data_IF_768695289943
#
_entry.id   IF_768695289943
#
_cell.length_a   1.000
_cell.length_b   1.000
_cell.length_c   1.000
_cell.angle_alpha   90.00
_cell.angle_beta   90.00
_cell.angle_gamma   90.00
#
_symmetry.space_group_name_H-M   'P 1'
#
loop_
_entity.id
_entity.type
_entity.pdbx_description
1 polymer ?
#
# COMPACT_ATOMS: atom_id res chain seq x y z
N UNK A 1 36.26 12.63 18.66
CA UNK A 1 36.43 13.82 18.28
C UNK A 1 35.21 14.58 17.64
N UNK A 2 34.15 15.20 18.10
CA UNK A 2 33.31 15.37 16.99
C UNK A 2 33.18 16.43 15.58
N UNK A 3 34.31 17.42 15.70
CA UNK A 3 34.49 18.12 14.73
C UNK A 3 35.39 17.87 13.78
N UNK A 4 35.82 16.72 13.37
CA UNK A 4 36.65 16.49 12.52
C UNK A 4 35.70 15.32 11.28
N UNK A 5 34.50 14.76 11.89
CA UNK A 5 33.51 14.16 11.54
C UNK A 5 32.42 14.84 10.46
N UNK A 6 32.23 15.96 10.91
CA UNK A 6 30.80 16.54 10.38
C UNK A 6 31.71 17.81 9.33
N UNK A 7 31.81 17.91 8.51
CA UNK A 7 32.30 18.61 7.21
C UNK A 7 31.20 20.19 7.51
N UNK A 8 31.76 20.54 8.06
CA UNK A 8 30.77 22.19 8.32
C UNK A 8 31.33 22.86 8.00
N UNK A 9 30.91 23.85 7.09
CA UNK A 9 31.33 24.81 6.27
C UNK A 9 30.66 25.95 7.04
N UNK A 10 31.14 26.11 8.47
CA UNK A 10 30.40 27.16 9.58
C UNK A 10 31.72 28.10 9.86
N UNK A 11 31.32 29.14 10.46
CA UNK A 11 32.08 30.14 11.37
C UNK A 11 32.95 29.52 12.67
N UNK A 12 31.87 28.81 13.41
CA UNK A 12 31.78 27.70 14.68
C UNK A 12 31.44 26.54 14.74
N UNK A 13 32.35 25.80 13.96
CA UNK A 13 32.06 24.25 13.50
C UNK A 13 31.73 23.53 14.76
N UNK A 14 32.71 23.45 16.06
CA UNK A 14 32.48 23.03 17.30
C UNK A 14 31.20 23.18 17.51
N UNK A 15 30.79 24.25 17.87
CA UNK A 15 29.72 24.36 18.84
C UNK A 15 28.24 24.39 17.72
N UNK A 16 28.14 24.50 16.85
CA UNK A 16 27.25 23.57 15.40
C UNK A 16 26.86 22.09 15.05
N UNK A 17 28.60 21.48 15.66
CA UNK A 17 28.47 20.19 15.65
C UNK A 17 28.04 19.81 17.03
N UNK A 18 28.60 20.60 18.28
CA UNK A 18 27.71 20.45 19.20
C UNK A 18 25.98 20.12 19.15
N UNK A 19 25.59 21.80 18.90
CA UNK A 19 24.10 21.83 18.27
C UNK A 19 23.32 20.72 18.15
N UNK A 20 24.02 20.66 16.82
CA UNK A 20 23.59 19.13 15.94
C UNK A 20 23.38 18.33 16.49
N UNK A 21 24.64 17.32 17.48
CA UNK A 21 24.52 16.56 18.06
C UNK A 21 23.49 16.77 19.59
N UNK A 22 23.34 17.56 20.30
CA UNK A 22 22.57 17.84 21.16
C UNK A 22 21.13 17.90 20.86
N UNK A 23 20.31 18.23 19.59
CA UNK A 23 18.95 17.96 19.01
C UNK A 23 18.82 16.70 18.81
N UNK A 24 19.85 16.34 17.54
CA UNK A 24 19.64 14.87 17.28
C UNK A 24 19.80 13.59 18.74
N UNK A 25 20.16 13.87 20.03
CA UNK A 25 19.86 13.09 20.99
C UNK A 25 18.60 13.41 21.84
N UNK A 26 18.35 14.75 21.82
CA UNK A 26 16.93 15.11 22.46
C UNK A 26 16.05 14.63 21.70
N UNK A 27 15.95 14.93 20.43
CA UNK A 27 14.60 13.98 19.20
C UNK A 27 14.58 12.95 18.91
N UNK A 28 15.52 11.68 19.93
CA UNK A 28 15.32 10.38 19.99
C UNK A 28 16.26 9.96 18.79
N UNK A 29 17.08 10.85 17.92
CA UNK A 29 17.29 10.01 16.61
C UNK A 29 18.57 9.06 17.12
N UNK A 30 19.56 9.70 18.21
CA UNK A 30 21.20 9.50 18.75
C UNK A 30 20.65 8.86 19.95
N UNK A 31 21.16 7.43 20.94
CA UNK A 31 20.95 7.47 21.94
C UNK A 31 22.20 7.14 22.63
N UNK A 32 23.04 8.88 23.16
CA UNK A 32 23.68 9.26 23.02
C UNK A 32 23.66 10.68 24.48
N UNK A 33 25.07 10.35 25.37
CA UNK A 33 25.16 11.02 25.78
C UNK A 33 26.39 12.33 25.42
N UNK A 34 26.19 13.57 25.55
CA UNK A 34 27.36 14.39 25.12
C UNK A 34 28.25 15.09 26.18
N UNK A 35 29.37 14.63 26.33
CA UNK A 35 30.07 15.38 27.21
C UNK A 35 30.96 16.47 26.49
N UNK A 36 30.68 17.51 26.99
CA UNK A 36 31.20 18.96 26.61
C UNK A 36 32.14 19.58 26.67
N UNK A 37 32.91 18.66 28.28
CA UNK A 37 33.91 18.78 28.85
C UNK A 37 35.46 18.84 27.34
N UNK A 38 35.29 17.18 27.45
CA UNK A 38 36.06 16.34 26.10
C UNK A 38 35.66 16.47 25.18
N UNK A 39 34.16 17.40 24.58
CA UNK A 39 33.79 17.86 23.21
C UNK A 39 33.84 16.01 22.72
N UNK A 40 33.13 15.64 22.94
CA UNK A 40 32.67 13.71 22.54
C UNK A 40 31.37 13.27 23.29
N UNK A 41 30.86 12.86 22.18
CA UNK A 41 29.48 12.03 22.13
C UNK A 41 30.05 10.45 22.49
N UNK A 42 29.18 10.01 23.67
CA UNK A 42 29.37 8.98 24.65
C UNK A 42 27.82 7.81 23.98
N UNK A 43 27.86 6.78 23.66
CA UNK A 43 27.01 5.73 23.23
C UNK A 43 25.73 5.51 24.31
N UNK A 44 25.10 5.55 24.46
CA UNK A 44 24.59 4.75 25.36
C UNK A 44 24.51 2.85 24.84
N UNK A 45 24.48 2.18 25.98
CA UNK A 45 24.37 1.03 25.49
C UNK A 45 23.20 0.71 24.66
N UNK A 46 23.16 0.16 23.45
CA UNK A 46 21.82 -0.95 23.01
C UNK A 46 21.83 -1.60 23.61
N UNK A 47 20.94 -1.63 24.56
CA UNK A 47 20.67 -3.09 25.54
C UNK A 47 19.77 -4.01 24.18
N UNK A 48 19.61 -5.52 24.75
CA UNK A 48 18.72 -6.41 23.57
C UNK A 48 17.36 -5.78 23.28
N UNK A 49 17.28 -5.68 22.13
CA UNK A 49 15.68 -4.91 21.56
C UNK A 49 14.48 -6.41 21.94
N UNK A 50 14.56 -7.32 22.00
CA UNK A 50 13.49 -8.41 22.46
C UNK A 50 13.26 -7.94 24.18
N UNK A 51 14.28 -7.36 24.94
CA UNK A 51 13.33 -7.15 26.16
C UNK A 51 12.88 -5.61 26.27
N UNK A 52 12.52 -5.12 24.48
CA UNK A 52 11.82 -4.12 24.85
C UNK A 52 10.17 -4.49 24.25
N UNK A 53 9.59 -3.57 23.78
CA UNK A 53 8.06 -4.27 23.02
C UNK A 53 8.51 -3.31 21.50
N UNK A 54 9.61 -3.02 21.11
CA UNK A 54 9.57 -2.93 19.94
C UNK A 54 9.65 -4.10 18.98
N UNK A 55 9.73 -5.41 19.12
CA UNK A 55 9.53 -6.35 17.89
C UNK A 55 7.88 -6.41 18.13
N UNK A 56 6.97 -6.38 19.14
CA UNK A 56 5.76 -6.44 19.14
C UNK A 56 4.82 -5.55 18.37
N UNK A 57 5.30 -4.34 18.59
CA UNK A 57 4.66 -2.99 17.63
C UNK A 57 5.13 -3.28 16.10
N UNK A 58 6.34 -3.52 16.07
CA UNK A 58 6.81 -4.19 14.51
C UNK A 58 5.90 -5.51 13.85
N UNK A 59 5.59 -6.46 14.16
CA UNK A 59 4.79 -7.32 13.97
C UNK A 59 3.38 -6.72 13.82
N UNK A 60 2.78 -5.70 14.78
CA UNK A 60 1.33 -5.22 14.93
C UNK A 60 1.30 -4.70 13.25
N UNK A 61 2.06 -3.91 13.05
CA UNK A 61 2.13 -2.71 11.94
C UNK A 61 2.67 -3.79 10.90
N UNK A 62 3.17 -4.91 10.72
CA UNK A 62 3.07 -5.93 9.74
C UNK A 62 1.52 -6.91 9.61
N UNK A 63 1.15 -7.26 10.79
CA UNK A 63 0.17 -7.85 10.72
C UNK A 63 -0.69 -6.73 9.82
N UNK A 64 -1.23 -5.97 11.03
CA UNK A 64 -2.53 -5.05 10.32
C UNK A 64 -2.61 -4.69 8.82
N UNK A 65 -1.13 -4.45 8.15
CA UNK A 65 -0.86 -4.35 6.55
C UNK A 65 -1.28 -5.87 5.55
N UNK A 66 -0.86 -6.64 6.18
CA UNK A 66 -1.03 -7.74 5.27
C UNK A 66 -2.32 -8.47 5.66
N UNK A 67 -3.62 -7.85 6.62
CA UNK A 67 -4.66 -8.36 6.95
C UNK A 67 -5.64 -7.24 5.82
N UNK A 68 -4.71 -5.99 5.80
CA UNK A 68 -5.49 -4.93 5.43
C UNK A 68 -5.37 -5.31 3.23
N UNK A 69 -4.57 -5.39 3.22
CA UNK A 69 -4.16 -6.55 1.95
C UNK A 69 -4.90 -7.50 1.39
N UNK A 70 -5.09 -8.75 2.36
CA UNK A 70 -5.98 -9.37 2.33
C UNK A 70 -7.87 -8.87 1.66
N UNK A 71 -8.29 -8.06 2.87
CA UNK A 71 -9.52 -7.48 2.69
C UNK A 71 -9.47 -7.09 1.23
N UNK A 72 -8.38 -5.94 1.29
CA UNK A 72 -8.83 -5.17 -0.22
C UNK A 72 -8.75 -6.26 -1.20
N UNK A 73 -7.65 -6.91 -1.59
CA UNK A 73 -7.60 -8.24 -2.49
C UNK A 73 -9.21 -9.03 -2.42
N UNK A 74 -9.75 -9.72 -1.43
CA UNK A 74 -10.70 -10.07 -1.55
C UNK A 74 -12.25 -8.95 -1.95
N UNK A 75 -11.99 -7.98 -1.69
CA UNK A 75 -12.99 -7.38 -2.29
C UNK A 75 -12.79 -6.68 -3.70
N UNK A 76 -11.56 -6.66 -4.53
CA UNK A 76 -11.51 -6.67 -5.88
C UNK A 76 -11.58 -7.62 -6.47
N UNK A 77 -11.18 -8.94 -6.15
CA UNK A 77 -11.62 -10.26 -6.78
C UNK A 77 -13.81 -10.55 -6.75
N UNK A 78 -14.18 -9.99 -5.68
CA UNK A 78 -15.64 -9.64 -5.96
C UNK A 78 -16.29 -8.96 -7.04
N UNK A 79 -15.91 -9.47 -8.34
CA UNK A 79 -17.01 -8.77 -9.21
C UNK A 79 -18.43 -8.64 -8.44
N UNK A 80 -18.47 -7.41 -8.38
CA UNK A 80 -19.64 -6.70 -8.14
C UNK A 80 -20.98 -8.09 -8.30
N UNK A 81 -21.53 -8.20 -7.02
CA UNK A 81 -22.31 -9.85 -6.75
C UNK A 81 -23.54 -9.75 -7.37
N UNK A 82 -23.59 -8.19 -8.09
CA UNK A 82 -25.12 -8.23 -9.02
C UNK A 82 -24.75 -7.93 -9.93
N UNK A 83 -23.01 -8.08 -10.68
CA UNK A 83 -23.23 -8.18 -12.20
C UNK A 83 -23.30 -9.93 -12.69
N UNK A 84 -24.55 -9.68 -12.33
CA UNK A 84 -25.14 -10.76 -13.49
C UNK A 84 -25.24 -9.85 -14.50
N UNK A 85 -24.26 -10.79 -15.27
CA UNK A 85 -24.83 -9.98 -16.99
C UNK A 85 -26.23 -10.58 -17.20
N UNK A 86 -27.27 -9.83 -17.30
CA UNK A 86 -28.92 -10.07 -17.70
C UNK A 86 -28.13 -11.68 -18.52
N UNK A 87 -28.74 -12.68 -18.13
CA UNK A 87 -28.46 -13.98 -18.30
C UNK A 87 -29.60 -13.92 -19.59
N UNK A 88 -29.89 -13.68 -20.94
CA UNK A 88 -30.88 -13.45 -21.41
C UNK A 88 -31.71 -14.84 -20.46
N UNK A 89 -32.91 -14.22 -20.30
CA UNK A 89 -34.04 -15.28 -20.26
C UNK A 89 -34.49 -16.22 -20.84
N UNK A 90 -34.56 -17.18 -20.41
CA UNK A 90 -35.03 -18.64 -21.37
C UNK A 90 -36.13 -18.39 -22.15
N UNK A 91 -37.39 -17.20 -21.85
CA UNK A 91 -38.28 -16.52 -22.46
C UNK A 91 -38.07 -15.31 -23.72
N UNK A 92 -36.61 -14.68 -23.60
CA UNK A 92 -36.28 -13.92 -24.85
C UNK A 92 -35.33 -14.66 -25.69
N UNK A 93 -34.23 -16.02 -25.27
CA UNK A 93 -34.12 -16.92 -25.80
C UNK A 93 -35.09 -17.61 -27.11
N UNK A 94 -36.47 -17.88 -26.54
CA UNK A 94 -37.35 -17.89 -27.39
C UNK A 94 -37.97 -17.17 -28.40
N UNK A 95 -38.61 -15.93 -28.15
CA UNK A 95 -39.23 -15.22 -28.66
C UNK A 95 -38.12 -15.02 -30.05
N UNK A 96 -36.98 -14.46 -29.80
CA UNK A 96 -35.96 -14.45 -30.78
C UNK A 96 -36.14 -15.58 -32.08
N UNK A 97 -35.83 -16.92 -31.23
CA UNK A 97 -36.26 -17.50 -31.85
C UNK A 97 -37.34 -17.82 -32.94
N UNK A 98 -38.70 -17.66 -32.46
CA UNK A 98 -39.95 -17.17 -33.01
C UNK A 98 -39.49 -16.48 -34.25
N UNK A 99 -39.10 -15.33 -33.92
CA UNK A 99 -39.07 -13.95 -34.93
C UNK A 99 -38.11 -14.43 -36.06
N UNK A 100 -36.67 -14.94 -35.44
CA UNK A 100 -36.21 -15.41 -36.50
C UNK A 100 -37.09 -16.43 -37.55
N UNK A 101 -37.73 -17.76 -37.05
CA UNK A 101 -38.39 -18.41 -37.97
C UNK A 101 -39.61 -17.78 -38.83
N UNK A 102 -40.11 -16.80 -38.29
CA UNK A 102 -40.93 -15.93 -38.88
C UNK A 102 -40.78 -14.96 -40.23
N UNK A 103 -39.51 -14.40 -39.98
CA UNK A 103 -38.81 -13.75 -40.78
C UNK A 103 -38.47 -14.72 -41.72
N UNK A 104 -37.63 -15.93 -41.80
CA UNK A 104 -37.40 -16.70 -42.82
C UNK A 104 -38.64 -17.29 -43.37
N UNK A 105 -39.68 -17.62 -43.10
CA UNK A 105 -40.94 -17.82 -43.42
C UNK A 105 -41.34 -17.18 -44.41
N UNK A 106 -41.17 -15.64 -43.64
CA UNK A 106 -41.94 -14.46 -44.76
C UNK A 106 -40.89 -14.33 -46.22
N UNK A 107 -39.59 -14.65 -45.85
CA UNK A 107 -38.72 -14.64 -47.33
C UNK A 107 -39.23 -15.57 -48.25
N UNK A 108 -39.44 -16.63 -47.23
CA UNK A 108 -39.30 -18.06 -48.46
C UNK A 108 -40.99 -17.60 -48.79
N UNK A 109 -41.95 -17.03 -48.58
CA UNK A 109 -43.39 -16.79 -48.86
C UNK A 109 -43.00 -15.57 -50.17
N UNK A 110 -42.45 -14.66 -50.25
CA UNK A 110 -41.74 -14.02 -51.35
C UNK A 110 -40.73 -14.20 -51.84
N UNK A 111 -40.26 -15.30 -51.99
CA UNK A 111 -39.40 -15.66 -52.89
C UNK A 111 -40.38 -16.84 -53.98
N UNK A 112 -41.56 -17.40 -53.27
CA UNK A 112 -41.99 -18.33 -53.95
C UNK A 112 -43.50 -17.35 -54.97
N UNK A 113 -43.48 -16.44 -54.59
CA UNK A 113 -44.48 -15.44 -55.71
C UNK A 113 -43.88 -15.37 -56.55
N UNK A 114 -42.77 -15.71 -57.34
CA UNK A 114 -41.87 -14.54 -58.53
C UNK A 114 -41.86 -15.75 -59.43
N UNK A 115 -42.63 -17.01 -59.81
CA UNK A 115 -42.45 -17.64 -60.84
C UNK A 115 -43.92 -17.48 -61.51
#
# INVERSE_FOLDING_TARGET
MLQRSFRLDSASPVADSESIVSKAIRDGAIDATLDHANGWMVPKETGDIYSTNRPQTAFDTRIAFSLNLHNEAVCALRFPPNSHKEKESAGKRRERQQQEQELAKHIAEEDDDDF
#
